data_IF_168319930727
#
_entry.id   IF_168319930727
#
_cell.length_a   1.000
_cell.length_b   1.000
_cell.length_c   1.000
_cell.angle_alpha   90.00
_cell.angle_beta   90.00
_cell.angle_gamma   90.00
#
_symmetry.space_group_name_H-M   'P 1'
#
loop_
_entity.id
_entity.type
_entity.pdbx_description
1 polymer ?
#
# COMPACT_ATOMS: atom_id res chain seq x y z
N UNK A 1 -23.74 -2.67 -3.49
CA UNK A 1 -23.37 -3.64 -2.59
C UNK A 1 -24.12 -3.59 -1.52
N UNK A 2 -24.21 -4.93 -1.22
CA UNK A 2 -24.69 -4.92 0.74
C UNK A 2 -23.77 -4.54 1.72
N UNK A 3 -24.16 -4.33 2.75
CA UNK A 3 -23.64 -3.87 4.04
C UNK A 3 -22.72 -5.82 4.29
N UNK A 4 -23.97 -6.64 4.40
CA UNK A 4 -22.98 -7.91 4.61
C UNK A 4 -22.13 -8.51 3.60
N UNK A 5 -22.06 -8.20 2.29
CA UNK A 5 -20.73 -8.38 1.46
C UNK A 5 -19.74 -7.41 1.66
N UNK A 6 -19.78 -6.02 1.89
CA UNK A 6 -18.71 -5.61 2.30
C UNK A 6 -17.74 -5.93 3.54
N UNK A 7 -18.69 -6.57 4.93
CA UNK A 7 -18.14 -6.98 5.95
C UNK A 7 -17.12 -8.48 5.43
N UNK A 8 -17.97 -9.24 4.79
CA UNK A 8 -16.70 -10.14 4.24
C UNK A 8 -15.65 -9.94 3.83
N UNK A 9 -15.54 -8.79 2.77
CA UNK A 9 -14.57 -8.62 2.22
C UNK A 9 -13.53 -7.62 3.24
N UNK A 10 -14.14 -6.55 4.31
CA UNK A 10 -12.98 -6.76 5.10
C UNK A 10 -12.52 -8.10 6.10
N UNK A 11 -12.94 -8.54 6.34
CA UNK A 11 -12.93 -10.05 6.83
C UNK A 11 -11.52 -10.67 6.26
N UNK A 12 -11.75 -10.95 4.89
CA UNK A 12 -10.96 -11.61 4.17
C UNK A 12 -9.45 -10.84 3.90
N UNK A 13 -9.63 -9.74 3.35
CA UNK A 13 -8.50 -8.80 3.74
C UNK A 13 -7.72 -8.64 4.87
N UNK A 14 -8.39 -8.57 5.91
CA UNK A 14 -7.78 -8.78 7.46
C UNK A 14 -7.31 -9.88 7.69
N UNK A 15 -7.64 -11.35 7.18
CA UNK A 15 -6.90 -12.12 7.13
C UNK A 15 -5.84 -12.27 6.72
N UNK A 16 -6.44 -12.34 5.35
CA UNK A 16 -5.08 -11.81 4.12
C UNK A 16 -3.73 -10.99 4.18
N UNK A 17 -4.30 -9.80 5.71
CA UNK A 17 -3.44 -8.96 6.01
C UNK A 17 -2.76 -8.29 4.73
N UNK A 18 -3.89 -7.53 3.88
CA UNK A 18 -4.13 -6.60 3.19
C UNK A 18 -4.39 -5.38 3.37
N UNK A 19 -4.22 -4.94 4.95
CA UNK A 19 -4.40 -3.71 5.99
C UNK A 19 -4.66 -2.38 5.27
N UNK A 20 -3.91 -1.94 4.06
CA UNK A 20 -4.19 -0.81 3.76
C UNK A 20 -5.01 -0.61 2.22
N UNK A 21 -5.57 -1.68 2.10
CA UNK A 21 -6.49 -2.35 0.61
C UNK A 21 -7.99 -2.07 2.28
N UNK A 22 -7.68 -2.76 3.10
CA UNK A 22 -8.85 -3.00 3.70
C UNK A 22 -9.10 -1.41 4.33
N UNK A 23 -8.41 -1.06 4.55
CA UNK A 23 -8.72 0.79 5.01
C UNK A 23 -9.60 1.40 4.21
N UNK A 24 -8.77 1.29 2.59
CA UNK A 24 -9.34 2.01 1.75
C UNK A 24 -10.34 1.90 0.24
N UNK A 25 -10.88 0.24 1.13
CA UNK A 25 -12.09 -0.44 0.68
C UNK A 25 -13.09 -0.14 -0.01
N UNK A 26 -13.68 1.09 0.79
CA UNK A 26 -14.87 1.39 0.29
C UNK A 26 -14.62 3.28 -0.92
N UNK A 27 -13.67 3.46 -0.86
CA UNK A 27 -13.26 4.72 -1.74
C UNK A 27 -12.96 3.67 -2.77
N UNK A 28 -12.28 2.55 -2.71
CA UNK A 28 -11.55 1.82 -4.21
C UNK A 28 -13.05 1.56 -4.68
N UNK A 29 -14.08 1.13 -4.19
CA UNK A 29 -15.04 0.76 -4.88
C UNK A 29 -16.01 1.39 -5.40
N UNK A 30 -15.70 2.63 -4.77
CA UNK A 30 -16.83 4.18 -5.23
C UNK A 30 -16.18 4.57 -6.00
N UNK A 31 -14.72 4.71 -6.55
CA UNK A 31 -13.78 5.23 -7.37
C UNK A 31 -13.93 4.21 -8.91
N UNK A 32 -14.01 2.69 -8.52
CA UNK A 32 -13.82 1.86 -9.77
C UNK A 32 -15.17 1.91 -10.92
N UNK A 33 -16.51 2.32 -10.58
CA UNK A 33 -17.32 2.45 -11.37
C UNK A 33 -17.09 3.79 -12.23
N UNK A 34 -16.96 4.67 -10.95
CA UNK A 34 -16.67 6.42 -11.89
C UNK A 34 -15.73 6.51 -12.87
N UNK A 35 -14.47 5.92 -12.63
CA UNK A 35 -13.54 5.15 -13.66
C UNK A 35 -13.90 4.74 -14.77
N UNK A 36 -14.66 3.82 -14.74
CA UNK A 36 -14.86 2.40 -15.48
C UNK A 36 -13.93 1.63 -15.63
N UNK A 37 -13.12 1.04 -14.59
CA UNK A 37 -11.94 0.54 -14.09
C UNK A 37 -12.51 -0.90 -14.68
N UNK A 38 -11.26 -1.38 -15.68
CA UNK A 38 -11.63 -2.66 -15.95
C UNK A 38 -11.08 -3.74 -14.88
N UNK A 39 -11.78 -4.94 -14.46
CA UNK A 39 -11.33 -5.68 -13.22
C UNK A 39 -10.25 -6.08 -13.04
N UNK A 40 -9.48 -6.41 -14.30
CA UNK A 40 -7.93 -6.38 -13.83
C UNK A 40 -7.01 -5.38 -13.42
N UNK A 41 -7.59 -3.84 -14.22
CA UNK A 41 -7.08 -2.78 -13.58
C UNK A 41 -7.19 -2.67 -12.19
N UNK A 42 -8.39 -2.65 -11.32
CA UNK A 42 -8.71 -2.73 -10.43
C UNK A 42 -7.96 -3.78 -9.31
N UNK A 43 -7.95 -4.80 -10.00
CA UNK A 43 -7.53 -5.65 -8.95
C UNK A 43 -5.92 -5.41 -8.75
N UNK A 44 -5.01 -5.52 -10.18
CA UNK A 44 -3.79 -4.67 -10.07
C UNK A 44 -3.27 -3.25 -8.88
N UNK A 45 -4.35 -2.11 -9.04
CA UNK A 45 -4.80 -1.09 -7.89
C UNK A 45 -4.21 -1.54 -6.62
N UNK A 46 -5.42 -2.71 -6.06
CA UNK A 46 -5.66 -3.16 -4.88
C UNK A 46 -4.43 -4.20 -4.52
N UNK A 47 -3.34 -4.43 -5.49
CA UNK A 47 -2.01 -5.18 -4.96
C UNK A 47 -1.06 -4.51 -5.08
N UNK A 48 -0.75 -3.32 -5.79
CA UNK A 48 0.08 -2.49 -5.85
C UNK A 48 0.12 -1.61 -4.55
N UNK A 49 -1.52 -0.93 -4.30
CA UNK A 49 -1.21 -0.55 -3.02
C UNK A 49 -0.98 -1.16 -2.26
N UNK A 50 -1.05 -2.20 -1.41
CA UNK A 50 -0.68 -3.15 -0.12
C UNK A 50 0.83 -3.42 -0.57
N UNK A 51 1.30 -3.57 -1.55
CA UNK A 51 3.03 -3.64 -1.85
C UNK A 51 3.36 -3.11 -1.57
N UNK A 52 3.33 -1.79 -2.00
CA UNK A 52 3.54 -0.33 -1.78
C UNK A 52 3.83 -0.29 -0.02
N UNK A 53 2.59 -0.14 0.07
CA UNK A 53 2.49 -0.19 2.13
C UNK A 53 3.36 -1.41 2.52
N UNK A 54 3.32 -2.46 2.49
CA UNK A 54 4.24 -3.38 2.98
C UNK A 54 5.53 -3.07 2.87
N UNK A 55 6.11 -2.92 1.75
CA UNK A 55 7.52 -2.18 1.23
C UNK A 55 7.87 -1.34 2.21
N UNK A 56 7.47 -0.10 2.25
CA UNK A 56 7.40 1.28 3.27
C UNK A 56 7.41 0.69 4.13
N UNK A 57 6.78 -0.41 5.51
CA UNK A 57 7.03 -0.78 6.54
C UNK A 57 7.94 -1.74 6.77
N UNK A 58 8.11 -2.25 6.22
CA UNK A 58 9.70 -3.09 5.65
C UNK A 58 10.54 -2.10 6.12
N UNK A 59 10.93 -0.94 4.78
CA UNK A 59 12.29 -0.36 5.07
C UNK A 59 12.44 0.09 6.03
N UNK A 60 11.08 0.97 6.83
CA UNK A 60 10.73 1.68 7.90
C UNK A 60 11.33 0.87 9.30
N UNK A 61 11.08 -0.59 9.11
CA UNK A 61 10.94 -1.79 10.20
C UNK A 61 12.71 -1.60 10.10
N UNK A 62 12.93 -2.25 9.26
CA UNK A 62 14.76 -2.30 8.95
C UNK A 62 15.75 -1.44 8.93
N UNK A 63 15.56 -0.60 8.57
CA UNK A 63 16.43 1.43 9.14
C UNK A 63 16.01 1.42 10.99
N UNK A 64 15.15 1.51 11.20
CA UNK A 64 14.92 1.58 12.77
C UNK A 64 15.71 0.03 13.78
N UNK A 65 15.87 -1.18 13.39
CA UNK A 65 16.01 -2.03 13.55
C UNK A 65 17.77 -1.77 13.23
N UNK A 66 18.68 -1.39 12.62
CA UNK A 66 19.78 -1.12 11.98
C UNK A 66 20.02 0.21 12.69
N UNK A 67 19.65 0.81 13.09
CA UNK A 67 20.34 2.00 14.35
C UNK A 67 20.80 2.91 13.43
N UNK A 68 20.23 3.14 12.32
CA UNK A 68 20.62 4.51 11.39
C UNK A 68 20.49 5.75 11.87
N UNK A 69 21.85 6.44 12.51
CA UNK A 69 21.28 7.48 13.17
C UNK A 69 20.72 8.63 12.18
N UNK A 70 21.01 8.65 10.47
CA UNK A 70 20.28 9.58 10.14
C UNK A 70 19.89 8.88 8.43
N UNK A 71 18.43 9.03 7.99
CA UNK A 71 18.29 8.34 7.08
C UNK A 71 18.33 9.44 5.93
N UNK A 72 19.00 8.91 4.98
CA UNK A 72 19.71 10.00 3.94
C UNK A 72 18.87 9.44 2.76
N UNK A 73 18.05 10.11 1.97
CA UNK A 73 17.11 9.89 1.29
C UNK A 73 18.09 10.19 -0.45
N UNK A 74 17.37 9.40 -1.32
CA UNK A 74 18.54 9.93 -2.26
C UNK A 74 18.47 11.68 -2.91
N UNK A 75 17.47 11.80 -2.33
CA UNK A 75 17.55 13.71 -2.61
C UNK A 75 18.14 14.81 -1.71
N UNK A 76 19.16 13.75 -0.83
CA UNK A 76 19.33 14.42 0.21
C UNK A 76 20.89 13.88 0.00
N UNK A 77 21.76 13.29 -0.46
CA UNK A 77 23.08 12.67 -1.26
C UNK A 77 23.50 13.83 -1.36
N UNK A 78 25.13 13.55 -1.62
CA UNK A 78 25.78 14.58 -1.99
C UNK A 78 26.23 13.60 -2.97
N UNK A 79 26.10 13.38 -4.45
CA UNK A 79 26.67 12.78 -5.61
C UNK A 79 28.02 13.32 -5.79
N UNK A 80 28.40 14.79 -5.71
CA UNK A 80 29.84 15.21 -5.88
C UNK A 80 30.79 14.37 -5.14
N UNK A 81 30.76 14.17 -3.97
CA UNK A 81 31.22 13.31 -3.00
C UNK A 81 31.91 11.96 -3.81
N UNK A 82 31.16 11.12 -4.93
CA UNK A 82 31.50 9.76 -5.05
C UNK A 82 32.53 10.09 -6.74
N UNK A 83 33.69 10.22 -6.24
CA UNK A 83 35.20 10.14 -7.00
C UNK A 83 35.49 8.88 -8.14
#
# INVERSE_FOLDING_TARGET
MSAAQLERLQEHLQRRRLFKVRERLEALLQDAPAKETPSADFLDLVLTEEVASKTAKHVTMRTRLARFPFVKSLETFDFSSLR
#
